data_IF_565646397949
#
_entry.id   IF_565646397949
#
_cell.length_a   1.000
_cell.length_b   1.000
_cell.length_c   1.000
_cell.angle_alpha   90.00
_cell.angle_beta   90.00
_cell.angle_gamma   90.00
#
_symmetry.space_group_name_H-M   'P 1'
#
loop_
_entity.id
_entity.type
_entity.pdbx_description
1 polymer ?
#
# COMPACT_ATOMS: atom_id res chain seq x y z
N UNK A 1 -10.17 -6.84 17.71
CA UNK A 1 -9.19 -6.82 17.12
C UNK A 1 -9.26 -5.16 16.49
N UNK A 2 -8.10 -4.87 16.40
CA UNK A 2 -7.81 -3.39 15.92
C UNK A 2 -7.90 -2.94 14.71
N UNK A 3 -9.09 -1.73 15.10
CA UNK A 3 -9.47 -1.26 13.46
C UNK A 3 -7.78 -0.40 12.72
N UNK A 4 -6.94 -0.29 13.71
CA UNK A 4 -5.93 0.07 12.75
C UNK A 4 -5.29 -1.32 11.68
N UNK A 5 -4.97 -2.24 12.11
CA UNK A 5 -4.98 -3.37 10.69
C UNK A 5 -6.11 -3.22 9.89
N UNK A 6 -7.23 -3.18 10.26
CA UNK A 6 -7.88 -3.63 8.97
C UNK A 6 -8.04 -2.74 8.23
N UNK A 7 -7.86 -1.41 8.13
CA UNK A 7 -7.49 -0.32 7.71
C UNK A 7 -5.95 -0.34 6.79
N UNK A 8 -5.05 -0.94 7.61
CA UNK A 8 -4.42 -1.14 6.54
C UNK A 8 -4.14 -2.28 5.82
N UNK A 9 -4.65 -3.45 5.96
CA UNK A 9 -5.30 -4.61 5.09
C UNK A 9 -5.21 -4.16 3.51
N UNK A 10 -6.84 -3.17 4.10
CA UNK A 10 -7.63 -2.62 3.02
C UNK A 10 -6.61 -2.05 2.19
N UNK A 11 -5.59 -1.09 2.75
CA UNK A 11 -5.13 0.05 1.95
C UNK A 11 -3.77 -0.45 0.91
N UNK A 12 -3.38 -1.79 1.83
CA UNK A 12 -2.44 -2.58 0.87
C UNK A 12 -3.64 -3.57 -0.42
N UNK A 13 -4.28 -3.95 -0.20
CA UNK A 13 -5.23 -4.29 -0.95
C UNK A 13 -5.52 -3.99 -2.02
N UNK A 14 -5.96 -2.81 -1.68
CA UNK A 14 -6.38 -1.97 -2.96
C UNK A 14 -5.32 -1.35 -3.36
N UNK A 15 -4.06 -0.95 -2.95
CA UNK A 15 -3.08 -0.17 -3.67
C UNK A 15 -2.41 -2.06 -4.98
N UNK A 16 -2.33 -3.25 -4.27
CA UNK A 16 -2.00 -3.98 -5.14
C UNK A 16 -3.25 -4.60 -6.24
N UNK A 17 -4.47 -4.31 -6.13
CA UNK A 17 -5.16 -4.94 -6.44
C UNK A 17 -5.37 -3.81 -7.99
N UNK A 18 -5.48 -1.92 -7.48
CA UNK A 18 -5.14 -1.05 -8.43
C UNK A 18 -3.94 -1.33 -9.12
N UNK A 19 -2.52 -1.76 -8.91
CA UNK A 19 -1.13 -1.39 -9.60
C UNK A 19 -1.36 -2.81 -10.66
N UNK A 20 -2.12 -3.80 -10.17
CA UNK A 20 -1.62 -5.09 -10.73
C UNK A 20 -3.05 -5.00 -11.81
N UNK A 21 -3.89 -4.39 -11.69
CA UNK A 21 -5.31 -3.88 -13.06
C UNK A 21 -4.17 -2.81 -13.97
N UNK A 22 -3.93 -1.79 -13.32
CA UNK A 22 -3.10 -0.87 -14.27
C UNK A 22 -1.64 -1.32 -15.16
N UNK A 23 -1.35 -2.68 -14.57
CA UNK A 23 -0.16 -3.17 -15.56
C UNK A 23 -0.68 -4.31 -16.51
N UNK A 24 -2.06 -4.75 -16.51
CA UNK A 24 -2.66 -5.34 -17.29
C UNK A 24 -3.27 -4.49 -18.55
N UNK A 25 -3.77 -3.31 -18.06
CA UNK A 25 -4.10 -2.05 -19.01
C UNK A 25 -3.50 -1.20 -19.48
N UNK A 26 -1.82 -0.81 -18.83
CA UNK A 26 -1.56 0.21 -19.67
C UNK A 26 -0.14 -0.58 -20.43
N UNK A 27 0.78 -1.46 -19.84
CA UNK A 27 1.91 -2.38 -20.20
C UNK A 27 2.59 -3.38 -19.07
N UNK A 28 3.19 -4.10 -19.41
CA UNK A 28 3.12 -5.26 -18.57
C UNK A 28 4.46 -4.89 -17.40
N UNK A 29 5.42 -3.92 -17.75
CA UNK A 29 6.44 -3.62 -17.16
C UNK A 29 6.17 -3.37 -16.00
N UNK A 30 4.55 -2.32 -15.64
CA UNK A 30 4.31 -1.87 -14.22
C UNK A 30 3.78 -3.70 -13.22
N UNK A 31 3.64 -4.47 -13.89
CA UNK A 31 4.08 -5.62 -12.84
C UNK A 31 5.10 -5.27 -11.61
N UNK A 32 6.28 -4.72 -12.29
CA UNK A 32 7.12 -4.20 -10.75
C UNK A 32 6.79 -3.54 -9.72
N UNK A 33 5.67 -3.23 -9.61
CA UNK A 33 4.60 -1.96 -8.78
C UNK A 33 3.85 -3.14 -7.69
N UNK A 34 3.27 -3.65 -8.47
CA UNK A 34 3.04 -4.66 -7.08
C UNK A 34 3.80 -5.63 -6.59
N UNK A 35 4.88 -6.08 -7.64
CA UNK A 35 5.97 -6.84 -7.41
C UNK A 35 6.87 -6.32 -6.12
N UNK A 36 7.31 -5.60 -6.23
CA UNK A 36 8.02 -4.51 -5.34
C UNK A 36 7.27 -4.10 -3.83
N UNK A 37 6.17 -3.76 -4.48
CA UNK A 37 4.97 -3.50 -3.31
C UNK A 37 5.00 -5.19 -1.94
N UNK A 38 4.85 -6.14 -2.93
CA UNK A 38 4.71 -7.57 -2.39
C UNK A 38 5.88 -7.74 -1.62
N UNK A 39 6.45 -7.75 -2.24
CA UNK A 39 8.04 -8.08 -1.48
C UNK A 39 8.43 -7.37 -0.17
N UNK A 40 7.85 -6.24 -0.26
CA UNK A 40 7.83 -5.68 0.77
C UNK A 40 7.59 -5.82 2.29
N UNK A 41 6.01 -6.31 1.38
CA UNK A 41 5.14 -7.05 2.39
C UNK A 41 5.27 -7.91 3.12
N UNK A 42 5.54 -9.00 2.42
CA UNK A 42 6.50 -10.10 2.35
C UNK A 42 7.87 -10.42 3.07
N UNK A 43 8.52 -8.94 3.28
CA UNK A 43 9.60 -8.47 4.69
C UNK A 43 8.90 -8.33 5.67
N UNK A 44 7.84 -7.58 5.31
CA UNK A 44 7.08 -6.71 6.59
C UNK A 44 6.04 -7.79 7.56
N UNK A 45 6.23 -8.99 7.12
CA UNK A 45 5.26 -10.27 7.55
C UNK A 45 6.54 -11.09 8.50
N UNK A 46 7.97 -10.91 7.84
CA UNK A 46 9.03 -11.76 8.49
C UNK A 46 9.83 -10.77 9.92
N UNK A 47 9.53 -9.18 9.42
CA UNK A 47 10.60 -8.50 10.25
C UNK A 47 9.80 -7.75 10.71
N UNK A 48 8.72 -7.63 10.86
CA UNK A 48 7.60 -6.93 11.75
C UNK A 48 7.74 -5.48 11.42
N UNK A 49 8.64 -5.02 10.49
CA UNK A 49 9.12 -3.61 10.00
C UNK A 49 7.98 -3.54 8.74
N UNK A 50 6.79 -2.47 8.66
CA UNK A 50 5.59 -1.95 7.77
C UNK A 50 5.96 -0.83 7.69
N UNK A 51 6.47 -0.51 6.20
CA UNK A 51 7.31 0.81 6.11
C UNK A 51 5.35 1.88 5.78
N UNK A 52 4.27 1.20 5.32
CA UNK A 52 3.19 1.37 5.23
C UNK A 52 2.36 1.70 6.33
N UNK A 53 2.81 1.14 7.48
CA UNK A 53 2.25 1.61 9.01
C UNK A 53 2.94 2.66 9.30
N UNK A 54 4.42 2.83 9.16
CA UNK A 54 4.82 4.47 9.25
C UNK A 54 4.05 5.52 8.34
N UNK A 55 3.99 5.75 7.18
CA UNK A 55 3.76 6.31 6.23
C UNK A 55 2.14 6.07 6.33
N UNK A 56 1.31 5.36 7.12
CA UNK A 56 -0.58 5.63 7.35
C UNK A 56 -0.17 6.68 8.73
N UNK A 57 0.50 6.43 9.74
CA UNK A 57 0.62 7.27 10.93
C UNK A 57 1.10 8.58 10.32
N UNK A 58 1.99 9.00 9.62
CA UNK A 58 2.08 10.20 8.75
C UNK A 58 0.96 10.84 8.17
N UNK A 59 0.75 10.14 6.87
CA UNK A 59 -0.18 10.77 5.92
C UNK A 59 -1.66 10.47 6.41
N UNK A 60 -1.88 9.71 7.36
CA UNK A 60 -3.04 9.90 8.50
C UNK A 60 -2.91 11.34 9.32
N UNK A 61 -1.72 12.12 9.29
CA UNK A 61 -1.82 13.52 9.83
C UNK A 61 -1.86 14.37 8.14
N UNK A 62 -1.70 13.72 6.94
CA UNK A 62 -1.05 14.83 5.97
C UNK A 62 -2.52 14.72 5.29
N UNK A 63 -3.25 13.46 4.54
CA UNK A 63 -4.04 13.20 3.77
C UNK A 63 -5.36 14.40 3.94
N UNK A 64 -5.69 14.89 5.11
CA UNK A 64 -6.72 16.33 5.47
C UNK A 64 -6.40 17.44 4.44
N UNK A 65 -5.01 17.66 3.69
CA UNK A 65 -4.39 18.41 3.14
C UNK A 65 -4.34 18.52 1.76
N UNK A 66 -4.69 17.71 0.75
CA UNK A 66 -4.52 17.10 -0.16
C UNK A 66 -5.65 16.86 -1.04
N UNK A 67 -6.71 16.56 -0.61
CA UNK A 67 -7.74 16.70 -1.15
C UNK A 67 -8.81 18.03 -1.00
N UNK A 68 -8.15 19.06 -0.86
CA UNK A 68 -8.66 20.56 -0.77
C UNK A 68 -8.18 21.45 -1.66
N UNK A 69 -7.84 20.59 -3.01
CA UNK A 69 -7.39 21.38 -3.88
C UNK A 69 -8.10 21.31 -5.25
#
# INVERSE_FOLDING_TARGET
MNRKRKLHDGIVGAVLTAGSALAYWVHPLWVLVPGVLGVTLLQSGLTGFCPLYFILDKTCKETETAVKV
#
